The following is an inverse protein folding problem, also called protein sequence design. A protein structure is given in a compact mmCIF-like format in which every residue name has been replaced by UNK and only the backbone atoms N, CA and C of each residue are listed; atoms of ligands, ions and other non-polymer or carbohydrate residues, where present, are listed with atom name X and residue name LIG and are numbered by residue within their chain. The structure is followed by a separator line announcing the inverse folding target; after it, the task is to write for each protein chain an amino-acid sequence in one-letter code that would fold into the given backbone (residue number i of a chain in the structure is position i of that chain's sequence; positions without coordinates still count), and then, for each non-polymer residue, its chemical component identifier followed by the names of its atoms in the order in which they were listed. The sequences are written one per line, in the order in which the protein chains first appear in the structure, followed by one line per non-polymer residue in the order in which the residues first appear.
data_IF_903844235590
#
_entry.id   IF_903844235590
#
_cell.length_a   1.000
_cell.length_b   1.000
_cell.length_c   1.000
_cell.angle_alpha   90.00
_cell.angle_beta   90.00
_cell.angle_gamma   90.00
#
_symmetry.space_group_name_H-M   'P 1'
#
loop_
_entity.id
_entity.type
_entity.pdbx_description
1 polymer ?
#
# COMPACT_ATOMS: atom_id res chain seq x y z
N UNK A 1 -19.20 -6.20 8.39
CA UNK A 1 -20.73 -5.72 8.21
C UNK A 1 -21.13 -6.28 9.54
N UNK A 2 -21.74 -5.71 10.57
CA UNK A 2 -22.41 -6.30 11.50
C UNK A 2 -24.28 -6.39 11.23
N UNK A 3 -24.47 -7.95 11.89
CA UNK A 3 -25.84 -8.23 12.03
C UNK A 3 -26.60 -8.43 13.22
N UNK A 4 -27.16 -8.08 13.26
CA UNK A 4 -28.34 -8.30 14.86
C UNK A 4 -29.99 -8.80 14.27
N UNK A 5 -30.41 -9.56 14.41
CA UNK A 5 -31.54 -10.46 14.24
C UNK A 5 -32.37 -10.05 13.31
N UNK A 6 -30.80 -11.03 12.18
CA UNK A 6 -31.20 -10.81 10.98
C UNK A 6 -31.20 -9.37 10.18
N UNK A 7 -31.06 -8.09 10.61
CA UNK A 7 -30.76 -6.89 9.91
C UNK A 7 -29.15 -6.29 9.93
N UNK A 8 -29.42 -5.49 9.18
CA UNK A 8 -27.94 -4.96 8.92
C UNK A 8 -27.58 -3.59 10.00
N UNK A 9 -26.83 -3.83 10.76
CA UNK A 9 -26.57 -2.97 12.17
C UNK A 9 -25.43 -1.79 12.14
N UNK A 10 -25.07 -2.48 11.31
CA UNK A 10 -23.40 -1.54 10.79
C UNK A 10 -22.55 -2.02 10.17
N UNK A 11 -21.72 -1.37 10.24
CA UNK A 11 -19.97 -2.00 9.46
C UNK A 11 -18.79 -1.48 10.40
N UNK A 12 -17.52 -2.34 10.43
CA UNK A 12 -16.37 -1.75 11.08
C UNK A 12 -15.45 -2.32 10.26
N UNK A 13 -14.74 -0.75 9.58
CA UNK A 13 -13.21 -0.94 8.61
C UNK A 13 -12.23 -0.94 9.98
N UNK A 14 -11.65 -1.63 9.46
CA UNK A 14 -9.98 -1.76 9.84
C UNK A 14 -9.00 -1.04 9.23
N UNK A 15 -8.41 0.20 9.29
CA UNK A 15 -7.37 0.73 8.77
C UNK A 15 -6.18 0.49 9.39
N UNK A 16 -4.76 0.05 9.03
CA UNK A 16 -3.82 0.58 9.20
C UNK A 16 -3.38 1.84 8.89
N UNK A 17 -3.59 2.78 10.25
CA UNK A 17 -2.96 4.04 9.93
C UNK A 17 -1.40 4.27 9.59
N UNK A 18 -1.01 4.85 8.37
CA UNK A 18 0.19 5.35 7.81
C UNK A 18 0.75 6.27 9.30
N UNK A 19 1.96 5.50 9.60
CA UNK A 19 2.42 6.41 10.38
C UNK A 19 3.35 7.47 10.10
N UNK A 20 3.40 8.23 10.84
CA UNK A 20 3.87 10.01 11.04
C UNK A 20 5.46 9.44 10.32
N UNK A 21 6.49 9.07 11.18
CA UNK A 21 7.79 9.08 10.47
C UNK A 21 7.70 8.03 9.13
N UNK A 22 6.81 7.40 8.39
CA UNK A 22 6.88 6.97 6.98
C UNK A 22 6.86 8.38 5.94
N UNK A 23 6.52 9.35 6.19
CA UNK A 23 6.30 10.85 5.29
C UNK A 23 7.89 11.30 5.31
N UNK A 24 8.56 11.38 6.29
CA UNK A 24 9.92 11.88 6.41
C UNK A 24 10.74 10.64 5.75
N UNK A 25 10.59 9.51 6.08
CA UNK A 25 11.30 8.19 5.72
C UNK A 25 11.31 8.57 3.65
N UNK A 26 10.11 8.86 3.53
CA UNK A 26 9.58 8.74 1.91
C UNK A 26 10.34 10.03 1.23
N UNK A 27 10.35 11.42 1.86
CA UNK A 27 10.55 12.15 1.38
C UNK A 27 12.17 12.40 1.32
N UNK A 28 12.97 11.83 2.42
CA UNK A 28 14.24 11.44 2.38
C UNK A 28 14.97 11.21 1.15
N UNK A 29 14.34 9.75 1.00
CA UNK A 29 14.76 8.97 -0.20
C UNK A 29 14.49 9.04 -1.34
N UNK A 30 13.28 9.87 -1.85
CA UNK A 30 13.20 10.92 -2.92
C UNK A 30 14.21 12.14 -2.80
N UNK A 31 14.68 12.51 -1.61
CA UNK A 31 15.55 13.89 -2.07
C UNK A 31 17.44 13.12 -2.03
N UNK A 32 17.33 11.95 -1.82
CA UNK A 32 17.79 11.22 -2.49
C UNK A 32 17.89 10.72 -4.07
N UNK A 33 17.06 10.98 -4.76
CA UNK A 33 17.19 10.53 -6.30
C UNK A 33 16.46 8.94 -5.98
N UNK A 34 15.89 8.23 -4.65
CA UNK A 34 15.59 6.90 -4.77
C UNK A 34 14.14 7.04 -4.75
N UNK A 35 13.14 5.95 -6.07
CA UNK A 35 11.99 5.92 -5.83
C UNK A 35 11.64 4.84 -5.15
N UNK A 36 10.69 5.28 -4.44
CA UNK A 36 9.33 4.28 -3.42
C UNK A 36 8.52 3.62 -4.03
N UNK A 37 8.48 2.24 -4.16
CA UNK A 37 7.23 1.71 -4.66
C UNK A 37 6.23 0.71 -3.50
N UNK A 38 5.40 0.78 -3.33
CA UNK A 38 4.66 -0.28 -2.36
C UNK A 38 4.28 -1.57 -2.76
N UNK A 39 4.91 -2.73 -1.71
CA UNK A 39 3.99 -3.72 -2.25
C UNK A 39 3.03 -4.33 -1.67
N UNK A 40 1.70 -4.20 -1.21
CA UNK A 40 1.01 -4.45 -0.60
C UNK A 40 -0.10 -5.87 -0.63
N UNK A 41 -0.33 -6.66 0.18
CA UNK A 41 -1.56 -7.54 0.10
C UNK A 41 -3.17 -7.10 -0.05
N UNK A 42 -3.19 -5.93 0.70
CA UNK A 42 -4.57 -5.02 0.95
C UNK A 42 -5.14 -5.00 -0.89
N UNK A 43 -6.40 -4.91 -0.58
CA UNK A 43 -6.83 -4.29 -2.30
C UNK A 43 -6.45 -3.08 -2.72
N UNK A 44 -6.70 -2.90 -3.73
CA UNK A 44 -6.53 -1.60 -5.33
C UNK A 44 -7.03 -0.24 -4.10
N UNK A 45 -7.90 -0.33 -3.67
CA UNK A 45 -8.63 1.06 -2.67
C UNK A 45 -8.04 1.12 -1.32
N UNK A 46 -7.17 0.23 -0.48
CA UNK A 46 -6.34 1.04 0.10
C UNK A 46 -4.62 0.73 -0.24
N UNK A 47 -4.50 0.03 -0.94
CA UNK A 47 -3.02 0.71 -1.46
C UNK A 47 -3.05 1.89 -2.27
N UNK A 48 -4.18 2.07 -2.81
CA UNK A 48 -3.76 3.47 -3.96
C UNK A 48 -4.08 4.82 -2.81
N UNK A 49 -4.75 4.70 -1.88
CA UNK A 49 -5.06 5.65 -0.79
C UNK A 49 -3.67 5.95 0.07
N UNK A 50 -2.92 4.46 0.03
CA UNK A 50 -1.48 4.99 0.98
C UNK A 50 -0.71 5.16 -0.31
N UNK A 51 -0.56 4.68 -0.86
CA UNK A 51 0.58 5.37 -2.37
C UNK A 51 0.68 7.02 -2.08
N UNK A 52 -0.92 7.64 -2.24
CA UNK A 52 -1.27 8.97 -2.71
C UNK A 52 -1.10 9.86 -1.33
N UNK A 53 -0.95 9.26 -0.26
CA UNK A 53 -0.65 9.47 1.01
C UNK A 53 0.45 10.39 1.12
N UNK A 54 1.09 9.04 1.13
CA UNK A 54 3.03 8.96 1.27
C UNK A 54 3.53 9.64 -0.07
N UNK A 55 3.11 9.80 -1.43
CA UNK A 55 3.09 10.64 -2.55
C UNK A 55 4.41 9.57 -3.25
N UNK A 56 4.24 7.96 -3.12
CA UNK A 56 5.04 7.18 -3.54
C UNK A 56 5.02 7.21 -5.24
N UNK A 57 5.79 6.31 -6.08
CA UNK A 57 6.39 6.36 -7.06
C UNK A 57 4.99 5.35 -7.63
N UNK A 58 4.50 4.31 -7.37
CA UNK A 58 3.79 3.53 -7.51
C UNK A 58 3.76 2.20 -6.59
N UNK A 59 2.85 1.60 -6.97
CA UNK A 59 2.16 0.13 -5.97
C UNK A 59 1.93 -1.14 -6.94
N UNK A 60 1.96 -1.68 -5.87
CA UNK A 60 1.09 -3.45 -6.25
C UNK A 60 -0.02 -3.37 -5.12
N UNK A 61 -1.24 -3.73 -5.53
CA UNK A 61 -2.20 -4.10 -4.62
C UNK A 61 -2.59 -5.59 -4.93
N UNK A 62 -3.43 -6.41 -3.71
CA UNK A 62 -3.45 -7.89 -3.87
C UNK A 62 -2.44 -9.19 -4.08
N UNK A 63 -0.71 -8.37 -4.04
CA UNK A 63 0.33 -9.26 -3.84
C UNK A 63 0.47 -10.34 -2.95
N UNK A 64 0.46 -11.56 -3.58
CA UNK A 64 0.38 -12.63 -2.92
C UNK A 64 2.11 -13.16 -1.91
N UNK A 65 2.32 -13.84 -1.10
CA UNK A 65 3.83 -13.63 -0.23
C UNK A 65 4.74 -14.14 -1.42
N UNK A 66 4.46 -15.42 -2.42
CA UNK A 66 4.92 -15.63 -3.39
C UNK A 66 5.42 -15.36 -4.65
N UNK A 67 4.58 -14.01 -4.94
CA UNK A 67 4.45 -13.30 -5.61
C UNK A 67 5.40 -11.90 -6.23
N UNK A 68 5.80 -11.51 -4.55
CA UNK A 68 6.55 -10.37 -3.87
C UNK A 68 8.11 -10.84 -5.20
N UNK A 69 8.28 -11.91 -5.45
CA UNK A 69 9.34 -11.86 -5.91
C UNK A 69 9.85 -11.52 -7.32
N UNK A 70 8.25 -11.89 -7.95
CA UNK A 70 8.28 -11.96 -9.55
C UNK A 70 8.20 -10.45 -9.97
N UNK A 71 7.46 -9.48 -8.60
CA UNK A 71 7.28 -8.21 -8.73
C UNK A 71 8.21 -7.08 -8.49
N UNK A 72 9.31 -7.73 -7.61
CA UNK A 72 10.92 -7.18 -7.48
C UNK A 72 11.14 -6.98 -8.72
N UNK A 73 11.48 -8.47 -9.37
CA UNK A 73 12.42 -8.31 -10.83
C UNK A 73 11.07 -7.78 -11.95
N UNK A 74 10.17 -7.42 -11.66
CA UNK A 74 9.58 -6.44 -12.54
C UNK A 74 9.96 -5.41 -13.03
N UNK A 75 10.18 -5.03 -11.46
CA UNK A 75 10.37 -3.40 -11.21
C UNK A 75 11.56 -3.29 -11.50
N UNK A 76 13.15 -4.23 -11.63
CA UNK A 76 14.35 -4.52 -11.46
C UNK A 76 14.28 -4.59 -13.60
N UNK A 77 13.55 -4.97 -14.12
CA UNK A 77 13.52 -5.32 -15.48
C UNK A 77 13.49 -4.00 -16.40
N UNK A 78 12.22 -2.95 -15.59
CA UNK A 78 11.93 -1.98 -16.01
C UNK A 78 12.87 -0.25 -15.79
N UNK A 79 14.00 -0.75 -14.78
CA UNK A 79 14.88 0.13 -14.24
C UNK A 79 14.51 1.08 -13.19
N UNK A 80 13.73 0.46 -12.64
CA UNK A 80 12.76 1.15 -11.27
C UNK A 80 13.47 0.55 -9.96
#
# INVERSE_FOLDING_TARGET
MLLGENKLIGAISLSDQVREESHDAIKNLKSMDIKCWMLTGDNEKTAKAVSEELGLDGYYAEVLPHEKLEKVKELQSKGE
#
